data_IF_397480760880
#
_entry.id   IF_397480760880
#
_cell.length_a   1.000
_cell.length_b   1.000
_cell.length_c   1.000
_cell.angle_alpha   90.00
_cell.angle_beta   90.00
_cell.angle_gamma   90.00
#
_symmetry.space_group_name_H-M   'P 1'
#
loop_
_entity.id
_entity.type
_entity.pdbx_description
1 polymer ?
#
# COMPACT_ATOMS: atom_id res chain seq x y z
N UNK A 1 -15.38 -21.80 -10.44
CA UNK A 1 -15.17 -22.20 -11.41
C UNK A 1 -14.33 -21.28 -12.33
N UNK A 2 -12.96 -21.09 -11.95
CA UNK A 2 -11.97 -20.10 -12.11
C UNK A 2 -11.85 -20.66 -13.47
N UNK A 3 -11.64 -18.88 -14.43
CA UNK A 3 -12.26 -19.59 -15.57
C UNK A 3 -10.91 -19.68 -16.31
N UNK A 4 -11.02 -20.29 -17.37
CA UNK A 4 -9.94 -20.81 -18.41
C UNK A 4 -8.71 -19.92 -18.75
N UNK A 5 -8.82 -18.47 -18.55
CA UNK A 5 -7.96 -17.70 -18.73
C UNK A 5 -7.03 -17.04 -17.58
N UNK A 6 -7.71 -17.41 -16.39
CA UNK A 6 -7.35 -17.24 -15.22
C UNK A 6 -5.79 -18.05 -14.75
N UNK A 7 -6.69 -19.50 -15.17
CA UNK A 7 -5.76 -21.12 -15.45
C UNK A 7 -4.27 -20.67 -16.32
N UNK A 8 -4.56 -20.01 -17.57
CA UNK A 8 -3.97 -19.55 -18.89
C UNK A 8 -2.57 -18.76 -18.07
N UNK A 9 -3.27 -17.82 -17.54
CA UNK A 9 -2.33 -16.42 -16.72
C UNK A 9 -1.70 -17.12 -15.43
N UNK A 10 -2.31 -17.58 -15.03
CA UNK A 10 -1.20 -18.89 -13.46
C UNK A 10 -0.40 -19.46 -14.54
N UNK A 11 -0.31 -20.10 -15.15
CA UNK A 11 0.48 -20.79 -15.81
C UNK A 11 1.71 -20.09 -16.46
N UNK A 12 1.03 -19.05 -17.05
CA UNK A 12 2.03 -18.28 -17.92
C UNK A 12 2.93 -17.51 -17.24
N UNK A 13 2.41 -16.84 -15.98
CA UNK A 13 3.53 -16.29 -14.99
C UNK A 13 4.19 -16.90 -13.90
N UNK A 14 3.92 -18.39 -14.10
CA UNK A 14 4.63 -19.27 -13.25
C UNK A 14 5.77 -19.50 -14.24
N UNK A 15 5.41 -20.22 -15.11
CA UNK A 15 6.64 -20.42 -16.52
C UNK A 15 7.23 -19.17 -16.52
N UNK A 16 7.04 -17.50 -16.60
CA UNK A 16 7.86 -16.57 -16.58
C UNK A 16 8.37 -16.41 -15.70
N UNK A 17 8.14 -16.79 -14.31
CA UNK A 17 9.20 -16.70 -12.84
C UNK A 17 10.00 -17.84 -12.66
N UNK A 18 9.68 -18.87 -13.12
CA UNK A 18 10.77 -19.96 -13.38
C UNK A 18 11.68 -19.73 -14.39
N UNK A 19 11.59 -19.26 -15.47
CA UNK A 19 12.25 -18.88 -16.70
C UNK A 19 13.52 -18.23 -15.88
N UNK A 20 12.89 -16.80 -15.68
CA UNK A 20 13.69 -16.02 -14.84
C UNK A 20 14.70 -16.43 -13.57
N UNK A 21 14.09 -17.18 -12.64
CA UNK A 21 14.82 -17.73 -11.55
C UNK A 21 15.61 -18.64 -12.03
N UNK A 22 15.40 -19.50 -13.54
CA UNK A 22 16.17 -19.91 -14.12
C UNK A 22 17.58 -19.11 -14.42
N UNK A 23 17.25 -18.14 -15.06
CA UNK A 23 17.81 -17.37 -15.58
C UNK A 23 18.75 -16.28 -14.39
N UNK A 24 18.53 -16.35 -13.35
CA UNK A 24 19.28 -15.67 -12.11
C UNK A 24 20.18 -16.56 -11.32
N UNK A 25 19.83 -17.84 -11.94
CA UNK A 25 20.39 -19.44 -11.69
C UNK A 25 21.85 -19.49 -11.25
N UNK A 26 22.71 -18.52 -11.01
CA UNK A 26 24.07 -18.36 -10.59
C UNK A 26 24.15 -18.92 -9.09
N UNK A 27 22.80 -19.07 -8.48
CA UNK A 27 23.04 -19.88 -6.67
C UNK A 27 21.74 -20.89 -6.17
N UNK A 28 20.88 -21.14 -7.76
CA UNK A 28 20.23 -22.44 -7.25
C UNK A 28 21.10 -23.81 -7.12
N UNK A 29 20.47 -24.92 -6.05
CA UNK A 29 21.11 -25.66 -6.07
C UNK A 29 20.70 -26.37 -7.03
N UNK A 30 21.66 -26.65 -7.97
CA UNK A 30 21.28 -27.96 -9.46
C UNK A 30 20.63 -29.09 -8.54
N UNK A 31 19.67 -29.89 -9.07
CA UNK A 31 19.19 -30.78 -9.00
C UNK A 31 17.83 -30.67 -8.30
N UNK A 32 17.51 -29.45 -8.12
CA UNK A 32 15.86 -29.66 -7.31
C UNK A 32 14.49 -28.63 -8.32
N UNK A 33 13.80 -29.39 -8.29
CA UNK A 33 12.21 -28.89 -9.61
C UNK A 33 12.25 -27.55 -8.63
N UNK A 34 12.34 -26.34 -9.84
CA UNK A 34 12.02 -24.87 -9.24
C UNK A 34 11.19 -24.50 -8.89
N UNK A 35 9.90 -25.37 -9.19
CA UNK A 35 8.16 -25.28 -8.55
C UNK A 35 8.26 -25.15 -7.05
N UNK A 36 9.08 -25.75 -6.55
CA UNK A 36 9.01 -26.05 -5.28
C UNK A 36 10.36 -25.25 -4.35
N UNK A 37 11.14 -24.16 -4.79
CA UNK A 37 12.11 -23.24 -4.23
C UNK A 37 11.28 -21.87 -4.57
N UNK A 38 10.10 -21.22 -4.63
CA UNK A 38 9.37 -20.33 -5.49
C UNK A 38 8.67 -20.25 -3.93
N UNK A 39 8.43 -19.93 -2.79
CA UNK A 39 7.29 -19.84 -2.01
C UNK A 39 6.14 -19.02 -2.73
N UNK A 40 4.86 -19.51 -2.65
CA UNK A 40 3.70 -18.90 -3.09
C UNK A 40 3.49 -17.47 -2.84
N UNK A 41 3.64 -17.23 -1.44
CA UNK A 41 3.70 -16.10 -1.26
C UNK A 41 3.84 -15.04 -1.70
N UNK A 42 5.40 -15.20 -2.88
CA UNK A 42 5.87 -14.28 -3.72
C UNK A 42 5.33 -14.26 -5.07
N UNK A 43 4.36 -15.34 -5.74
CA UNK A 43 4.08 -15.70 -6.81
C UNK A 43 2.70 -14.57 -6.20
N UNK A 44 2.02 -14.76 -5.41
CA UNK A 44 0.97 -13.75 -4.67
C UNK A 44 1.44 -12.41 -4.49
N UNK A 45 2.38 -11.94 -3.89
CA UNK A 45 3.25 -10.90 -4.23
C UNK A 45 3.52 -10.25 -5.29
N UNK A 46 3.84 -10.87 -6.45
CA UNK A 46 3.93 -10.55 -7.62
C UNK A 46 3.12 -10.15 -8.45
N UNK A 47 2.05 -11.03 -8.62
CA UNK A 47 0.19 -10.85 -9.21
C UNK A 47 -0.20 -9.67 -8.64
N UNK A 48 -0.41 -9.56 -6.52
CA UNK A 48 -0.88 -7.89 -7.11
C UNK A 48 0.02 -6.72 -6.90
N UNK A 49 1.12 -6.88 -6.97
CA UNK A 49 2.03 -5.78 -7.36
C UNK A 49 1.72 -5.25 -9.28
N UNK A 50 1.54 -6.55 -9.89
CA UNK A 50 1.62 -6.38 -11.28
C UNK A 50 -0.17 -5.78 -11.56
N UNK A 51 -1.02 -5.97 -10.75
CA UNK A 51 -2.54 -5.71 -11.14
C UNK A 51 -2.63 -4.11 -10.16
N UNK A 52 -2.11 -3.66 -8.82
CA UNK A 52 -1.80 -2.64 -8.59
C UNK A 52 -1.22 -1.60 -8.85
N UNK A 53 -0.11 -2.24 -10.19
CA UNK A 53 0.31 -0.94 -10.69
C UNK A 53 0.15 -0.86 -11.92
N UNK A 54 -0.96 -1.95 -12.33
CA UNK A 54 -2.24 -1.06 -13.72
C UNK A 54 -2.94 0.35 -13.01
N UNK A 55 -2.97 0.53 -11.80
CA UNK A 55 -3.89 1.76 -11.45
C UNK A 55 -2.57 2.93 -11.53
N UNK A 56 -3.42 4.07 -11.86
CA UNK A 56 -2.45 5.57 -11.75
C UNK A 56 -2.43 5.99 -10.27
N UNK A 57 -0.71 5.85 -9.90
CA UNK A 57 0.00 6.11 -8.31
C UNK A 57 -0.67 7.84 -8.01
N UNK A 58 -1.15 8.65 -9.34
CA UNK A 58 -2.03 9.96 -8.73
C UNK A 58 -3.22 9.79 -8.13
N UNK A 59 -3.99 8.70 -8.22
CA UNK A 59 -5.42 8.39 -7.21
C UNK A 59 -5.21 6.90 -6.45
N UNK A 60 -4.25 7.17 -5.74
CA UNK A 60 -3.39 6.27 -5.32
C UNK A 60 -4.24 6.32 -3.76
N UNK A 61 -5.00 5.26 -3.13
CA UNK A 61 -5.98 4.86 -1.72
C UNK A 61 -4.59 5.01 -0.90
N UNK A 62 -4.44 5.07 0.42
CA UNK A 62 -3.85 4.64 1.18
C UNK A 62 -3.77 3.46 1.20
N UNK A 63 -5.22 2.34 1.22
CA UNK A 63 -5.29 1.13 1.16
C UNK A 63 -4.13 0.47 0.16
N UNK A 64 -4.06 0.92 -0.55
CA UNK A 64 -3.32 0.72 -2.08
C UNK A 64 -2.11 0.74 -2.23
N UNK A 65 -1.64 2.06 -1.33
CA UNK A 65 -0.27 2.61 -1.16
C UNK A 65 0.10 1.24 0.10
N UNK A 66 -0.23 1.02 0.91
CA UNK A 66 0.41 0.05 2.20
C UNK A 66 -0.22 -1.18 1.54
N UNK A 67 -0.53 -1.84 0.61
CA UNK A 67 -0.57 -2.80 -0.01
C UNK A 67 0.60 -3.09 -0.77
N UNK A 68 1.09 -2.28 -1.85
CA UNK A 68 2.10 -2.15 -2.51
C UNK A 68 3.61 -2.20 -1.76
N UNK A 69 3.47 -1.23 -1.04
CA UNK A 69 4.82 -1.28 0.16
C UNK A 69 4.92 -2.53 0.99
N UNK A 70 3.59 -3.13 1.32
CA UNK A 70 3.95 -4.09 1.95
C UNK A 70 4.63 -5.59 0.86
N UNK A 71 3.87 -5.61 -0.53
CA UNK A 71 4.15 -6.68 -1.22
C UNK A 71 5.27 -6.36 -1.74
N UNK A 72 5.98 -5.50 -2.17
CA UNK A 72 6.93 -4.43 -2.30
C UNK A 72 8.39 -5.49 -1.34
N UNK A 73 8.03 -5.01 0.12
CA UNK A 73 8.90 -5.57 1.14
C UNK A 73 9.01 -7.08 1.52
N UNK A 74 7.90 -7.69 0.97
CA UNK A 74 7.77 -9.62 0.63
C UNK A 74 8.97 -9.88 -0.50
N UNK A 75 8.72 -9.01 -1.86
CA UNK A 75 10.15 -9.23 -2.75
C UNK A 75 10.93 -8.82 -2.58
N UNK A 76 11.53 -7.57 -2.07
CA UNK A 76 12.99 -6.87 -1.38
C UNK A 76 13.82 -7.82 -0.53
N UNK A 77 12.82 -8.42 0.65
CA UNK A 77 13.59 -9.75 1.47
C UNK A 77 13.92 -11.00 0.81
N UNK A 78 13.22 -11.18 0.13
CA UNK A 78 13.20 -12.56 -1.00
C UNK A 78 14.28 -12.56 -2.06
N UNK A 79 14.41 -11.40 -2.25
CA UNK A 79 15.75 -10.71 -3.36
C UNK A 79 17.14 -10.82 -2.41
N UNK A 80 16.96 -10.28 -1.25
CA UNK A 80 18.07 -10.50 -0.51
C UNK A 80 18.21 -11.60 -0.15
N UNK A 81 17.68 -12.28 -0.03
CA UNK A 81 18.03 -13.88 0.57
C UNK A 81 18.50 -14.59 -0.77
N UNK A 82 18.04 -14.43 -1.44
CA UNK A 82 19.09 -15.18 -2.75
C UNK A 82 19.77 -14.20 -3.36
N UNK A 83 20.22 -13.36 -2.53
CA UNK A 83 21.17 -12.40 -2.81
C UNK A 83 21.32 -12.11 -4.50
N UNK A 84 19.70 -11.42 -4.88
CA UNK A 84 19.95 -11.24 -6.43
C UNK A 84 20.07 -9.83 -6.26
N UNK A 85 21.83 -9.36 -7.29
CA UNK A 85 21.53 -7.97 -7.24
C UNK A 85 20.44 -7.23 -7.97
N UNK A 86 19.57 -6.28 -7.78
CA UNK A 86 18.48 -5.45 -8.13
C UNK A 86 19.28 -4.20 -9.26
N UNK A 87 19.92 -5.17 -10.27
CA UNK A 87 20.74 -4.02 -11.31
C UNK A 87 19.91 -3.72 -12.53
N UNK A 88 20.36 -3.17 -13.46
CA UNK A 88 20.01 -3.15 -14.52
C UNK A 88 19.47 -4.33 -15.63
N UNK A 89 20.25 -5.15 -15.17
CA UNK A 89 20.29 -7.12 -15.99
C UNK A 89 18.82 -7.46 -15.05
N UNK A 90 18.64 -7.37 -14.09
CA UNK A 90 17.35 -7.91 -13.24
C UNK A 90 15.85 -7.16 -13.82
N UNK A 91 16.17 -5.64 -13.95
CA UNK A 91 15.38 -4.79 -14.42
C UNK A 91 14.67 -4.83 -15.33
N UNK A 92 15.25 -5.57 -16.39
CA UNK A 92 15.07 -6.15 -18.25
C UNK A 92 14.09 -7.59 -17.91
N UNK A 93 14.00 -8.65 -16.83
CA UNK A 93 13.32 -9.68 -16.61
C UNK A 93 11.97 -9.27 -16.31
N UNK A 94 10.99 -10.64 -16.88
CA UNK A 94 9.64 -9.80 -15.77
C UNK A 94 9.34 -9.45 -14.59
N UNK A 95 9.91 -10.24 -13.72
CA UNK A 95 9.74 -9.77 -12.56
C UNK A 95 10.46 -8.82 -12.20
N UNK A 96 11.76 -8.46 -12.55
CA UNK A 96 12.37 -7.11 -12.07
C UNK A 96 11.05 -6.16 -13.19
N UNK A 97 10.78 -6.04 -13.82
CA UNK A 97 9.85 -4.97 -14.80
C UNK A 97 8.57 -4.99 -13.31
N UNK A 98 8.05 -5.59 -13.36
CA UNK A 98 7.00 -5.54 -11.85
C UNK A 98 7.62 -4.95 -10.90
N UNK A 99 8.60 -5.44 -10.08
CA UNK A 99 9.68 -4.87 -8.89
C UNK A 99 9.59 -3.13 -9.41
N UNK A 100 10.30 -3.46 -11.08
CA UNK A 100 10.36 -1.75 -10.86
C UNK A 100 9.62 -0.42 -11.05
N UNK A 101 8.21 -1.49 -11.89
CA UNK A 101 6.91 -0.26 -12.10
C UNK A 101 6.49 -0.18 -10.85
N UNK A 102 6.48 -1.53 -9.70
CA UNK A 102 5.79 -1.51 -8.27
C UNK A 102 6.74 -0.13 -7.31
N UNK A 103 8.01 -0.41 -7.83
CA UNK A 103 8.69 0.85 -6.76
C UNK A 103 8.36 2.17 -6.91
N UNK A 104 8.66 2.33 -8.78
CA UNK A 104 8.48 3.59 -9.55
C UNK A 104 6.96 4.31 -8.89
N UNK A 105 5.88 3.27 -8.90
CA UNK A 105 4.66 3.45 -8.86
C UNK A 105 4.44 4.30 -7.13
N UNK A 106 5.31 3.04 -5.97
CA UNK A 106 5.36 3.75 -4.92
C UNK A 106 5.96 4.85 -4.54
N UNK A 107 6.70 5.29 -5.24
CA UNK A 107 7.41 6.62 -4.86
C UNK A 107 6.82 7.84 -5.51
N UNK A 108 5.91 7.56 -6.38
CA UNK A 108 5.06 8.31 -6.91
C UNK A 108 3.64 8.45 -5.96
N UNK A 109 3.56 7.66 -5.72
CA UNK A 109 1.95 7.33 -4.55
C UNK A 109 2.64 8.12 -3.16
N UNK A 110 3.55 7.51 -3.07
CA UNK A 110 4.57 8.05 -1.61
C UNK A 110 4.19 10.11 -1.61
N UNK A 111 4.45 10.31 -2.62
CA UNK A 111 4.74 12.25 -2.90
C UNK A 111 3.22 12.63 -2.39
N UNK A 112 1.92 11.64 -2.68
CA UNK A 112 0.86 12.28 -2.69
C UNK A 112 0.09 12.37 -1.68
N UNK A 113 -0.42 10.73 -0.98
CA UNK A 113 -0.17 10.17 0.24
C UNK A 113 0.23 10.91 1.43
N UNK A 114 1.59 10.77 1.23
CA UNK A 114 2.11 11.96 2.60
C UNK A 114 2.02 13.12 2.36
N UNK A 115 1.62 13.79 1.50
CA UNK A 115 2.07 15.21 1.45
C UNK A 115 0.69 15.97 1.15
N UNK A 116 -0.05 15.06 2.39
CA UNK A 116 -1.63 16.23 2.66
C UNK A 116 -1.01 17.01 3.73
N UNK A 117 -1.44 18.45 3.28
CA UNK A 117 -1.42 19.51 4.54
C UNK A 117 -2.38 18.96 5.51
N UNK A 118 -1.66 19.48 6.88
CA UNK A 118 -2.75 19.41 7.56
C UNK A 118 -3.90 20.57 7.41
N UNK A 119 -3.21 21.92 6.87
CA UNK A 119 -4.73 22.71 7.03
C UNK A 119 -5.88 22.01 6.08
N UNK A 120 -5.76 21.21 5.14
CA UNK A 120 -6.41 20.81 4.04
C UNK A 120 -7.12 19.73 4.84
N UNK A 121 -6.72 18.59 5.77
CA UNK A 121 -6.95 17.97 6.69
C UNK A 121 -8.21 18.56 7.87
N UNK A 122 -8.15 19.76 8.52
CA UNK A 122 -8.90 20.55 8.90
C UNK A 122 -9.85 20.95 8.40
N UNK A 123 -10.13 21.59 7.36
CA UNK A 123 -11.14 21.87 6.44
C UNK A 123 -12.09 20.83 6.19
N UNK A 124 -11.13 19.19 5.92
CA UNK A 124 -12.44 18.03 5.84
C UNK A 124 -12.94 17.61 7.85
N UNK A 125 -12.43 18.07 8.17
CA UNK A 125 -12.65 17.88 9.82
C UNK A 125 -13.37 18.86 10.51
N UNK A 126 -13.66 19.80 9.28
CA UNK A 126 -14.89 20.97 10.17
C UNK A 126 -16.05 20.65 10.73
N UNK A 127 -16.74 19.32 10.04
CA UNK A 127 -17.71 18.93 10.87
C UNK A 127 -17.88 18.36 12.03
N UNK A 128 -16.97 18.01 12.60
CA UNK A 128 -16.36 17.22 14.14
C UNK A 128 -15.56 18.08 14.77
N UNK A 129 -14.83 18.63 14.49
CA UNK A 129 -13.87 19.94 15.03
C UNK A 129 -13.02 18.96 16.46
N UNK A 130 -11.98 18.18 15.76
CA UNK A 130 -11.45 17.48 17.06
C UNK A 130 -10.54 18.72 18.19
N UNK A 131 -10.13 18.75 19.15
CA UNK A 131 -9.34 19.74 20.28
C UNK A 131 -7.88 19.95 19.07
N UNK A 132 -7.45 18.52 19.01
CA UNK A 132 -6.15 18.46 18.04
C UNK A 132 -6.02 17.71 17.30
N UNK A 133 -5.24 17.96 15.93
CA UNK A 133 -4.80 16.96 14.90
C UNK A 133 -3.40 17.06 15.16
N UNK A 134 -2.76 15.81 14.89
CA UNK A 134 -1.50 15.35 14.86
C UNK A 134 -1.22 14.86 13.38
N UNK A 135 -0.12 15.37 12.68
CA UNK A 135 -0.09 14.29 11.15
C UNK A 135 0.94 13.25 12.22
N UNK A 136 0.96 12.15 11.61
CA UNK A 136 1.88 11.12 12.70
C UNK A 136 2.52 10.48 11.22
N UNK A 137 2.62 11.27 9.94
CA UNK A 137 3.39 10.91 8.71
C UNK A 137 2.75 9.84 7.80
N UNK A 138 3.38 9.79 6.80
CA UNK A 138 2.98 9.21 5.72
C UNK A 138 1.56 8.98 5.46
N UNK A 139 0.79 10.18 5.59
CA UNK A 139 -0.92 10.45 5.24
C UNK A 139 -1.14 9.87 6.48
N UNK A 140 -1.03 9.54 7.44
CA UNK A 140 -1.94 9.34 8.74
C UNK A 140 -1.97 10.28 9.28
N UNK A 141 -3.42 10.78 9.97
CA UNK A 141 -3.71 11.65 10.70
C UNK A 141 -3.93 11.08 12.04
N UNK A 142 -4.19 11.41 13.54
CA UNK A 142 -4.60 11.48 14.60
C UNK A 142 -5.44 12.43 15.10
N UNK A 143 -6.90 12.46 15.04
CA UNK A 143 -7.70 13.43 15.85
C UNK A 143 -8.20 13.40 17.51
N UNK A 144 -7.99 13.91 18.40
CA UNK A 144 -7.68 14.00 19.80
C UNK A 144 -8.72 15.22 20.21
N UNK A 145 -10.11 14.66 21.42
CA UNK A 145 -10.68 15.12 21.74
C UNK A 145 -10.60 14.68 23.02
N UNK A 146 -10.49 16.19 24.28
CA UNK A 146 -10.72 15.93 25.48
C UNK A 146 -11.83 16.18 26.19
N UNK A 147 -11.64 15.51 27.62
CA UNK A 147 -13.27 15.63 27.97
C UNK A 147 -13.91 16.88 28.20
N UNK A 148 -14.99 17.04 28.09
CA UNK A 148 -15.90 15.88 27.51
C UNK A 148 -16.16 15.63 26.14
N UNK A 149 -15.97 14.27 25.83
CA UNK A 149 -15.91 13.69 24.77
C UNK A 149 -17.14 13.46 23.57
N UNK A 150 -17.15 14.73 22.63
CA UNK A 150 -18.22 14.59 22.02
C UNK A 150 -18.70 13.38 21.16
N UNK A 151 -18.75 11.96 21.58
CA UNK A 151 -19.20 10.84 20.84
C UNK A 151 -19.49 10.96 19.64
N UNK A 152 -20.82 12.33 19.37
CA UNK A 152 -21.24 12.47 17.93
C UNK A 152 -20.13 13.01 16.41
N UNK A 153 -18.80 13.52 17.21
CA UNK A 153 -18.19 14.39 16.51
C UNK A 153 -17.39 12.73 15.84
N UNK A 154 -16.67 12.05 16.58
CA UNK A 154 -15.74 10.64 16.35
C UNK A 154 -16.89 10.12 15.49
N UNK A 155 -18.19 10.09 15.73
CA UNK A 155 -19.56 9.34 14.66
C UNK A 155 -19.25 10.04 13.16
N UNK A 156 -19.11 11.33 13.43
CA UNK A 156 -19.16 12.25 12.19
C UNK A 156 -17.72 11.74 11.41
N UNK A 157 -16.25 11.86 12.09
CA UNK A 157 -14.98 11.56 11.00
C UNK A 157 -15.54 9.99 10.43
N UNK A 158 -16.20 8.89 11.04
CA UNK A 158 -16.13 7.52 10.97
C UNK A 158 -17.21 7.67 9.48
N UNK A 159 -18.32 8.71 9.20
CA UNK A 159 -18.77 8.71 8.29
C UNK A 159 -18.50 9.69 7.32
N UNK A 160 -17.30 10.46 7.54
CA UNK A 160 -17.08 11.90 6.69
C UNK A 160 -16.38 11.13 5.32
N UNK A 161 -17.13 11.59 3.89
CA UNK A 161 -16.76 11.12 2.86
C UNK A 161 -15.16 11.21 2.66
N UNK A 162 -14.29 10.63 2.01
CA UNK A 162 -12.92 10.99 1.89
C UNK A 162 -12.07 10.68 3.17
N UNK A 163 -12.33 9.80 3.71
CA UNK A 163 -11.91 9.53 5.19
C UNK A 163 -11.61 7.96 5.45
N UNK A 164 -10.46 7.21 5.87
CA UNK A 164 -10.58 5.73 5.33
C UNK A 164 -10.48 5.84 7.30
N UNK A 165 -10.81 5.25 8.17
CA UNK A 165 -11.01 4.82 9.51
C UNK A 165 -9.69 3.66 9.82
N UNK A 166 -8.60 4.49 10.39
CA UNK A 166 -7.51 3.34 10.95
C UNK A 166 -7.90 2.54 12.20
N UNK A 167 -8.69 1.66 12.06
CA UNK A 167 -8.85 0.82 13.53
C UNK A 167 -9.67 1.88 14.63
N UNK A 168 -10.56 1.33 15.41
CA UNK A 168 -11.40 2.05 16.27
C UNK A 168 -11.01 2.86 17.02
N UNK A 169 -12.04 3.95 17.99
CA UNK A 169 -11.48 4.91 18.37
C UNK A 169 -10.83 4.79 19.55
N UNK A 170 -9.78 5.21 20.56
CA UNK A 170 -9.47 4.53 21.52
C UNK A 170 -8.55 5.51 22.53
N UNK A 171 -8.33 5.37 23.68
CA UNK A 171 -8.13 5.81 25.10
C UNK A 171 -6.32 6.32 24.52
N UNK A 172 -6.13 7.14 24.27
CA UNK A 172 -4.19 7.57 24.22
C UNK A 172 -3.90 7.21 25.75
N UNK A 173 -2.55 6.63 25.80
CA UNK A 173 -2.16 6.82 27.22
C UNK A 173 -1.57 8.25 27.97
N UNK A 174 -1.58 9.00 27.01
CA UNK A 174 -0.95 10.55 27.50
C UNK A 174 -2.77 11.35 27.42
N UNK A 175 -3.25 10.55 27.10
CA UNK A 175 -4.96 11.52 27.74
C UNK A 175 -5.78 10.84 27.95
N UNK A 176 -5.89 10.49 28.88
CA UNK A 176 -6.63 9.96 30.11
C UNK A 176 -7.87 10.36 30.28
N UNK A 177 -9.42 9.19 30.01
CA UNK A 177 -10.77 9.71 29.69
C UNK A 177 -11.23 10.86 27.92
N UNK A 178 -9.96 10.87 27.31
CA UNK A 178 -10.32 11.55 26.14
C UNK A 178 -10.05 10.50 25.07
N UNK A 179 -10.53 10.65 23.80
CA UNK A 179 -10.62 9.80 22.44
C UNK A 179 -9.69 10.54 21.45
N UNK A 180 -9.10 9.92 21.11
CA UNK A 180 -8.18 9.56 19.72
C UNK A 180 -8.95 8.62 18.65
N UNK A 181 -8.32 9.36 17.25
CA UNK A 181 -9.29 8.55 16.32
C UNK A 181 -8.34 8.66 14.68
N UNK A 182 -8.06 7.50 14.67
CA UNK A 182 -6.58 7.24 13.57
C UNK A 182 -7.31 7.50 12.28
N UNK A 183 -7.01 8.48 11.22
CA UNK A 183 -7.54 8.03 10.04
C UNK A 183 -6.31 8.81 8.94
N UNK A 184 -7.28 8.17 7.29
CA UNK A 184 -6.26 8.67 6.25
C UNK A 184 -7.38 9.48 5.33
N UNK A 185 -6.83 10.10 4.58
CA UNK A 185 -7.51 11.39 4.05
C UNK A 185 -7.56 10.05 1.98
N UNK A 186 -8.60 9.94 2.41
CA UNK A 186 -8.83 9.62 0.61
C UNK A 186 -9.07 10.94 -0.28
N UNK A 187 -8.65 10.78 -1.40
CA UNK A 187 -8.64 12.35 -2.05
C UNK A 187 -10.45 11.58 -2.65
N UNK A 188 -11.11 12.95 -2.32
CA UNK A 188 -13.08 13.28 -3.12
C UNK A 188 -11.84 13.06 -4.31
N UNK A 189 -12.91 12.33 -5.62
CA UNK A 189 -13.25 12.57 -6.86
C UNK A 189 -13.89 13.96 -7.33
N UNK A 190 -13.55 14.84 -6.65
CA UNK A 190 -14.09 16.25 -6.61
C UNK A 190 -12.97 17.08 -6.95
N UNK A 191 -12.45 17.09 -8.16
CA UNK A 191 -11.63 18.23 -8.41
C UNK A 191 -12.41 19.62 -8.98
N UNK A 192 -12.16 20.44 -8.21
CA UNK A 192 -13.05 21.80 -8.50
C UNK A 192 -12.22 22.72 -9.95
N UNK A 193 -11.46 21.87 -10.24
CA UNK A 193 -10.62 22.52 -11.42
C UNK A 193 -11.21 22.13 -12.62
N UNK A 194 -12.77 22.72 -12.90
CA UNK A 194 -13.28 22.20 -14.26
C UNK A 194 -13.61 23.61 -14.88
N UNK A 195 -13.00 24.73 -15.00
CA UNK A 195 -13.57 25.94 -15.98
C UNK A 195 -12.69 26.31 -16.99
#
# INVERSE_FOLDING_TARGET
>A
MISSNENKLYNQLQDMIIRHIEEVSRYIVIGKIAVDQVPQEIVDSLEQLDDLCNLSPKHASYLEYETIRFHLGCLETFFQHMNQPLDLHFQHTPVGRIWWRAKMWNEQATKIVIDVPIRTVWQILEPAVPDCLHALGNGLFEARWWKPVPMMDVEIISRTEGLLMMGDPFEPADLPNGIAVRFSVLESNNSPYHH
#
